data_IF_194337121949
#
_entry.id   IF_194337121949
#
_cell.length_a   1.000
_cell.length_b   1.000
_cell.length_c   1.000
_cell.angle_alpha   90.00
_cell.angle_beta   90.00
_cell.angle_gamma   90.00
#
_symmetry.space_group_name_H-M   'P 1'
#
loop_
_entity.id
_entity.type
_entity.pdbx_description
1 polymer ?
#
# COMPACT_ATOMS: atom_id res chain seq x y z
N UNK A 1 -2.03 -21.45 13.77
CA UNK A 1 -0.58 -21.64 14.23
C UNK A 1 -0.61 -19.75 14.25
N UNK A 2 -0.18 -19.99 15.95
CA UNK A 2 -0.14 -18.85 16.37
C UNK A 2 1.58 -17.96 15.86
N UNK A 3 1.83 -16.74 15.69
CA UNK A 3 3.14 -16.71 15.13
C UNK A 3 3.07 -16.73 13.91
N UNK A 4 2.31 -17.26 13.07
CA UNK A 4 1.95 -17.35 11.55
C UNK A 4 2.30 -15.69 11.13
N UNK A 5 2.70 -15.15 10.02
CA UNK A 5 2.80 -13.77 9.89
C UNK A 5 2.69 -13.95 8.40
N UNK A 6 1.66 -12.60 7.75
CA UNK A 6 2.29 -12.42 6.07
C UNK A 6 2.39 -11.36 5.33
N UNK A 7 3.14 -11.37 4.05
CA UNK A 7 4.00 -10.45 3.75
C UNK A 7 2.98 -9.51 3.04
N UNK A 8 3.36 -7.86 2.99
CA UNK A 8 2.50 -7.54 1.31
C UNK A 8 3.37 -6.26 1.26
N UNK A 9 3.44 -5.95 0.24
CA UNK A 9 4.12 -4.58 -0.29
C UNK A 9 3.24 -3.67 -1.33
N UNK A 10 3.24 -2.48 -0.89
CA UNK A 10 2.76 -1.68 -1.29
C UNK A 10 3.28 -0.40 -1.99
N UNK A 11 2.75 0.15 -2.82
CA UNK A 11 3.38 1.16 -2.87
C UNK A 11 2.28 2.83 -3.48
N UNK A 12 2.76 3.54 -2.82
CA UNK A 12 0.87 4.53 -2.92
C UNK A 12 1.90 6.29 -2.99
N UNK A 13 3.31 6.28 -3.59
CA UNK A 13 3.47 8.29 -2.96
C UNK A 13 4.59 7.87 -2.52
N UNK A 14 4.86 8.93 -1.78
CA UNK A 14 6.54 9.00 -0.78
C UNK A 14 6.52 7.82 0.52
N UNK A 15 7.24 7.21 0.69
CA UNK A 15 7.28 5.80 1.46
C UNK A 15 7.00 6.25 2.74
N UNK A 16 7.78 7.77 3.32
CA UNK A 16 7.72 8.32 4.59
C UNK A 16 6.35 8.33 5.17
N UNK A 17 5.25 9.10 4.18
CA UNK A 17 3.73 8.82 4.95
C UNK A 17 3.11 7.33 5.11
N UNK A 18 3.71 7.08 3.99
CA UNK A 18 3.25 5.14 4.06
C UNK A 18 3.29 4.59 5.51
N UNK A 19 4.41 4.30 5.65
CA UNK A 19 5.07 3.74 6.57
C UNK A 19 4.66 4.26 8.02
N UNK A 20 4.74 5.98 8.28
CA UNK A 20 3.98 6.42 9.58
C UNK A 20 2.64 5.88 9.42
N UNK A 21 1.60 5.92 8.65
CA UNK A 21 0.16 5.21 8.67
C UNK A 21 0.43 4.14 8.67
N UNK A 22 0.82 3.02 8.47
CA UNK A 22 0.70 1.91 8.21
C UNK A 22 1.17 0.92 9.55
N UNK A 23 1.67 1.60 9.69
CA UNK A 23 2.81 1.24 11.47
C UNK A 23 1.93 0.63 12.35
N UNK A 24 0.92 1.82 12.33
CA UNK A 24 0.30 1.96 13.20
C UNK A 24 -1.50 1.18 13.47
N UNK A 25 -1.39 0.31 12.28
CA UNK A 25 -2.64 -0.10 12.61
C UNK A 25 -2.78 -1.46 13.08
N UNK A 26 -3.40 -1.74 14.09
CA UNK A 26 -3.80 -3.44 15.21
C UNK A 26 -3.16 -4.31 13.62
N UNK A 27 -2.20 -4.98 14.54
CA UNK A 27 -1.72 -6.59 13.68
C UNK A 27 -1.10 -6.19 12.58
N UNK A 28 -0.66 -4.95 12.52
CA UNK A 28 0.89 -5.14 11.37
C UNK A 28 1.94 -5.42 12.48
N UNK A 29 2.84 -6.21 12.36
CA UNK A 29 4.21 -6.95 13.26
C UNK A 29 4.95 -5.50 13.50
N UNK A 30 5.82 -5.54 11.92
CA UNK A 30 6.49 -4.69 11.01
C UNK A 30 6.29 -4.39 10.19
N UNK A 31 7.57 -2.91 9.76
CA UNK A 31 7.42 -2.59 8.11
C UNK A 31 8.74 -1.86 7.73
N UNK A 32 8.94 -1.76 6.68
CA UNK A 32 10.26 -1.53 5.97
C UNK A 32 9.88 -0.54 4.65
N UNK A 33 10.37 0.42 4.43
CA UNK A 33 10.29 1.18 3.16
C UNK A 33 11.22 1.07 2.30
N UNK A 34 11.11 0.96 1.08
CA UNK A 34 12.27 0.49 0.06
C UNK A 34 11.61 0.71 -1.23
N UNK A 35 12.41 -0.32 -2.62
CA UNK A 35 12.28 0.41 -3.91
C UNK A 35 11.95 -1.44 -4.40
N UNK A 36 10.87 -1.26 -5.24
CA UNK A 36 10.25 -2.67 -6.21
C UNK A 36 9.64 -2.16 -7.14
N UNK A 37 9.62 -2.83 -8.19
CA UNK A 37 8.33 -3.10 -9.06
C UNK A 37 9.24 -2.66 -10.69
N UNK A 38 10.61 -2.32 -10.34
CA UNK A 38 11.45 -1.64 -11.60
C UNK A 38 12.38 -2.68 -11.70
N UNK A 39 13.33 -2.21 -12.48
CA UNK A 39 14.36 -2.52 -13.14
C UNK A 39 15.98 -2.56 -12.38
N UNK A 40 15.77 -1.76 -11.56
CA UNK A 40 17.49 -1.19 -11.14
C UNK A 40 17.97 -2.30 -9.98
N UNK A 41 19.09 -3.07 -10.29
CA UNK A 41 19.55 -3.73 -8.80
C UNK A 41 19.86 -3.18 -7.91
N UNK A 42 19.86 -3.26 -6.50
CA UNK A 42 20.45 -2.30 -5.44
C UNK A 42 20.58 -0.80 -5.62
N UNK A 43 18.99 -0.74 -5.45
CA UNK A 43 18.53 0.04 -5.70
C UNK A 43 18.82 0.99 -4.29
N UNK A 44 18.81 2.39 -4.58
CA UNK A 44 18.95 3.34 -4.10
C UNK A 44 18.27 4.90 -4.16
N UNK A 45 18.13 5.82 -2.99
CA UNK A 45 17.05 6.51 -3.41
C UNK A 45 17.61 7.25 -4.78
N UNK A 46 18.84 7.60 -5.00
CA UNK A 46 18.95 8.33 -5.95
C UNK A 46 19.26 7.81 -7.02
N UNK A 47 19.40 6.40 -7.41
CA UNK A 47 19.24 5.28 -8.48
C UNK A 47 18.37 4.14 -8.41
N UNK A 48 17.14 4.96 -8.73
CA UNK A 48 16.38 3.27 -8.50
C UNK A 48 15.57 3.01 -9.26
N UNK A 49 16.44 3.58 -10.88
CA UNK A 49 15.69 3.67 -11.84
C UNK A 49 13.72 3.69 -12.08
N UNK A 50 13.30 2.11 -12.82
CA UNK A 50 12.06 2.35 -12.56
C UNK A 50 11.38 1.83 -11.84
N UNK A 51 11.96 1.85 -10.42
CA UNK A 51 11.25 1.39 -8.64
C UNK A 51 10.42 2.11 -8.93
N UNK A 52 8.92 1.74 -7.86
CA UNK A 52 8.25 2.32 -6.70
C UNK A 52 8.71 2.80 -5.15
N UNK A 53 8.63 3.91 -4.84
CA UNK A 53 8.58 3.51 -3.67
C UNK A 53 7.69 2.73 -2.92
N UNK A 54 7.92 1.73 -2.03
CA UNK A 54 6.93 0.80 -1.82
C UNK A 54 7.87 0.33 -0.13
N UNK A 55 6.39 -0.03 0.46
CA UNK A 55 6.68 -0.68 1.74
C UNK A 55 5.97 -1.98 1.65
N UNK A 56 7.19 -2.43 2.62
CA UNK A 56 6.84 -3.97 2.97
C UNK A 56 6.45 -4.10 4.21
N UNK A 57 5.50 -4.88 4.43
CA UNK A 57 4.57 -4.78 5.38
C UNK A 57 4.01 -6.39 5.93
N UNK A 58 4.88 -6.58 7.14
CA UNK A 58 4.77 -7.75 8.02
C UNK A 58 3.63 -7.79 8.98
N UNK A 59 2.20 -8.80 8.53
CA UNK A 59 1.13 -8.58 9.50
C UNK A 59 1.15 -9.90 9.41
N UNK A 60 -0.29 -9.88 11.18
CA UNK A 60 -0.65 -11.21 11.57
C UNK A 60 -1.89 -10.98 11.31
N UNK A 61 -2.30 -12.04 10.26
CA UNK A 61 -4.00 -12.21 9.58
C UNK A 61 -4.67 -13.05 10.59
N UNK A 62 -4.50 -13.03 11.46
CA UNK A 62 -5.41 -12.90 12.84
C UNK A 62 -5.89 -11.73 13.39
N UNK A 63 -5.57 -10.93 13.35
CA UNK A 63 -5.40 -9.72 14.19
C UNK A 63 -5.80 -8.37 12.88
N UNK A 64 -5.52 -8.74 11.73
CA UNK A 64 -5.95 -7.70 10.84
C UNK A 64 -6.03 -8.57 9.12
N UNK A 65 -6.80 -8.45 7.92
CA UNK A 65 -6.90 -8.86 7.33
C UNK A 65 -5.90 -8.55 5.73
N UNK A 66 -5.58 -9.11 5.06
CA UNK A 66 -5.04 -8.42 3.13
C UNK A 66 -5.90 -7.02 2.75
N UNK A 67 -6.89 -7.35 2.79
CA UNK A 67 -8.37 -6.91 2.43
C UNK A 67 -8.72 -5.56 3.56
N UNK A 68 -8.03 -5.46 4.93
CA UNK A 68 -8.64 -4.40 5.86
C UNK A 68 -7.07 -3.24 5.72
N UNK A 69 -6.39 -4.25 4.88
CA UNK A 69 -4.56 -3.33 5.03
C UNK A 69 -5.16 -2.62 3.20
N UNK A 70 -6.01 -3.22 2.60
CA UNK A 70 -5.83 -2.34 1.26
C UNK A 70 -6.84 -1.61 1.53
N UNK A 71 -7.87 -2.03 2.13
CA UNK A 71 -8.89 -0.75 2.13
C UNK A 71 -8.14 0.15 3.06
N UNK A 72 -7.42 0.34 4.28
CA UNK A 72 -6.56 1.54 4.59
C UNK A 72 -5.76 2.21 3.91
N UNK A 73 -4.87 1.30 2.60
CA UNK A 73 -3.95 1.61 1.96
C UNK A 73 -5.10 2.82 1.09
N UNK A 74 -6.33 2.67 0.32
CA UNK A 74 -6.68 3.08 -0.84
C UNK A 74 -7.44 4.45 0.00
N UNK A 75 -7.43 4.39 1.52
CA UNK A 75 -7.81 5.72 1.92
C UNK A 75 -6.96 6.35 1.96
N UNK A 76 -5.46 6.15 2.33
CA UNK A 76 -4.45 6.93 2.60
C UNK A 76 -3.95 7.92 1.67
N UNK A 77 -3.83 7.21 0.45
CA UNK A 77 -3.22 7.85 -0.98
C UNK A 77 -4.47 8.13 -2.18
N UNK A 78 -4.12 8.68 -3.08
CA UNK A 78 -5.37 8.93 -4.33
C UNK A 78 -4.36 7.69 -5.44
N UNK A 79 -5.49 6.83 -5.12
CA UNK A 79 -5.38 5.54 -6.59
C UNK A 79 -5.99 5.83 -7.58
N UNK A 80 -5.96 7.08 -8.25
CA UNK A 80 -6.66 7.71 -9.17
C UNK A 80 -5.61 8.71 -9.99
N UNK A 81 -4.64 8.68 -9.70
CA UNK A 81 -3.59 9.20 -9.88
C UNK A 81 -2.23 8.89 -10.71
N UNK A 82 -1.81 8.72 -12.02
CA UNK A 82 -1.32 8.04 -13.08
C UNK A 82 -0.10 8.35 -12.36
N UNK A 83 1.34 8.12 -12.03
CA UNK A 83 2.88 8.42 -11.23
C UNK A 83 2.92 9.25 -11.12
N UNK A 84 1.73 9.61 -9.86
CA UNK A 84 1.81 11.22 -9.27
C UNK A 84 0.93 10.83 -7.50
N UNK A 85 1.67 11.44 -7.20
CA UNK A 85 0.84 11.55 -5.44
C UNK A 85 0.59 13.00 -4.77
N UNK A 86 -0.15 13.25 -4.60
CA UNK A 86 -0.17 14.67 -5.01
C UNK A 86 0.83 15.73 -5.59
N UNK A 87 1.87 16.14 -4.88
CA UNK A 87 2.83 17.33 -5.21
C UNK A 87 3.93 16.60 -5.60
N UNK A 88 4.14 15.11 -5.50
CA UNK A 88 4.65 14.44 -6.29
C UNK A 88 4.58 13.91 -7.20
N UNK A 89 5.31 14.19 -8.57
CA UNK A 89 5.33 13.34 -9.76
C UNK A 89 6.32 12.26 -10.09
N UNK A 90 6.07 11.59 -10.81
CA UNK A 90 7.15 10.60 -11.02
C UNK A 90 6.33 8.79 -10.82
N UNK A 91 7.84 8.28 -11.56
CA UNK A 91 6.91 6.72 -11.73
C UNK A 91 7.24 6.35 -9.79
N UNK A 92 8.54 6.82 -9.69
CA UNK A 92 8.77 6.51 -8.12
C UNK A 92 7.50 6.68 -7.13
N UNK A 93 6.37 8.01 -7.61
CA UNK A 93 5.09 8.19 -6.46
C UNK A 93 3.59 7.34 -7.00
N UNK A 94 4.01 6.06 -8.17
CA UNK A 94 2.98 5.12 -8.59
C UNK A 94 1.98 4.46 -7.88
N UNK A 95 0.96 4.55 -7.86
CA UNK A 95 0.30 3.52 -7.03
C UNK A 95 0.37 2.49 -7.52
N UNK A 96 1.37 1.51 -6.82
CA UNK A 96 0.99 -0.40 -7.49
C UNK A 96 0.51 -1.50 -5.67
N UNK A 97 0.59 -2.37 -6.28
CA UNK A 97 0.11 -3.37 -5.26
C UNK A 97 1.00 -4.80 -5.73
N UNK A 98 1.87 -5.17 -5.26
CA UNK A 98 2.42 -5.88 -5.60
C UNK A 98 2.23 -7.44 -4.70
N UNK A 99 1.36 -8.38 -5.19
CA UNK A 99 1.34 -9.44 -4.58
C UNK A 99 1.95 -10.71 -4.48
N UNK A 100 1.84 -11.06 -3.30
CA UNK A 100 2.94 -12.59 -3.03
C UNK A 100 2.09 -13.87 -3.17
N UNK A 101 1.03 -13.73 -3.33
CA UNK A 101 0.19 -14.78 -3.60
C UNK A 101 -1.09 -14.74 -4.89
N UNK A 102 -1.65 -16.10 -4.99
CA UNK A 102 -2.55 -15.85 -5.86
C UNK A 102 -3.98 -15.04 -5.21
N UNK A 103 -3.96 -15.78 -3.61
CA UNK A 103 -5.20 -15.01 -2.97
C UNK A 103 -5.04 -13.45 -2.79
N UNK A 104 -4.06 -13.17 -2.35
CA UNK A 104 -3.80 -11.30 -2.57
C UNK A 104 -4.39 -10.80 -3.80
N UNK A 105 -3.89 -11.53 -4.78
CA UNK A 105 -4.27 -11.04 -6.38
C UNK A 105 -5.84 -11.23 -5.93
N UNK A 106 -6.61 -11.69 -5.98
CA UNK A 106 -8.30 -12.20 -6.13
C UNK A 106 -8.12 -10.84 -5.12
N UNK A 107 -8.00 -10.91 -3.92
CA UNK A 107 -8.56 -10.00 -2.69
C UNK A 107 -8.09 -8.45 -3.45
N UNK A 108 -7.05 -8.05 -4.02
CA UNK A 108 -6.41 -6.42 -4.85
C UNK A 108 -7.74 -7.14 -5.77
N UNK A 109 -7.69 -7.39 -6.52
CA UNK A 109 -8.84 -7.56 -7.61
C UNK A 109 -10.41 -6.76 -7.11
N UNK A 110 -10.37 -7.73 -5.42
CA UNK A 110 -12.05 -7.37 -5.51
C UNK A 110 -11.90 -5.77 -5.15
N UNK A 111 -10.66 -5.85 -4.47
CA UNK A 111 -11.02 -4.33 -3.46
C UNK A 111 -10.83 -2.75 -4.75
N UNK A 112 -9.94 -3.25 -6.04
CA UNK A 112 -9.96 -2.26 -6.68
C UNK A 112 -11.20 -2.21 -7.35
N UNK A 113 -12.24 -3.07 -7.68
CA UNK A 113 -13.65 -3.59 -8.23
C UNK A 113 -14.66 -2.70 -7.25
N UNK A 114 -14.71 -2.90 -5.93
CA UNK A 114 -15.35 -2.21 -5.00
C UNK A 114 -15.02 -0.89 -4.95
N UNK A 115 -13.69 -0.26 -4.74
CA UNK A 115 -13.67 1.18 -4.86
C UNK A 115 -13.92 1.95 -6.37
N UNK A 116 -13.75 1.20 -7.10
CA UNK A 116 -14.50 1.48 -8.55
C UNK A 116 -15.66 2.31 -8.49
N UNK A 117 -16.72 0.49 -8.11
CA UNK A 117 -18.19 0.64 -8.06
C UNK A 117 -18.80 1.85 -7.22
N UNK A 118 -17.78 1.96 -6.18
CA UNK A 118 -18.25 3.17 -4.97
C UNK A 118 -19.28 4.50 -5.04
N UNK A 119 -17.94 4.52 -6.40
CA UNK A 119 -18.27 6.65 -6.65
C UNK A 119 -17.80 7.01 -5.60
N UNK A 120 -16.99 6.73 -4.32
CA UNK A 120 -16.79 7.62 -3.39
C UNK A 120 -14.95 8.37 -3.47
N UNK A 121 -14.21 7.60 -4.64
CA UNK A 121 -13.17 8.33 -4.59
C UNK A 121 -13.47 9.15 -6.64
N UNK A 122 -11.94 10.10 -6.61
CA UNK A 122 -12.21 11.34 -7.47
C UNK A 122 -12.45 11.01 -8.95
N UNK A 123 -11.76 9.41 -9.20
CA UNK A 123 -11.81 8.98 -10.65
C UNK A 123 -11.82 7.18 -10.17
N UNK A 124 -11.16 6.39 -11.45
CA UNK A 124 -11.17 5.54 -11.60
C UNK A 124 -9.66 4.62 -10.89
N UNK A 125 -9.31 4.09 -10.36
CA UNK A 125 -8.75 3.55 -9.66
C UNK A 125 -7.19 2.74 -11.15
N UNK A 126 -6.22 3.49 -10.74
CA UNK A 126 -4.99 3.21 -11.84
C UNK A 126 -4.02 2.30 -10.96
N UNK A 127 -4.39 1.65 -9.76
CA UNK A 127 -3.29 1.06 -9.16
C UNK A 127 -2.58 -0.37 -9.95
N UNK A 128 -1.15 -0.18 -10.17
CA UNK A 128 -0.63 -1.19 -10.76
C UNK A 128 -1.03 -2.32 -10.11
N UNK A 129 -1.25 -3.56 -10.76
CA UNK A 129 -0.95 -4.69 -9.92
C UNK A 129 -0.19 -5.70 -10.77
N UNK A 130 0.66 -6.55 -9.69
CA UNK A 130 1.50 -7.15 -10.52
C UNK A 130 2.10 -8.14 -9.08
N UNK A 131 2.78 -9.28 -9.73
CA UNK A 131 3.89 -9.77 -8.69
C UNK A 131 4.90 -9.13 -8.09
N UNK A 132 4.71 -9.46 -6.82
CA UNK A 132 6.19 -9.44 -6.33
C UNK A 132 7.55 -9.58 -6.97
N UNK A 133 8.17 -8.49 -7.30
CA UNK A 133 9.24 -9.00 -7.88
C UNK A 133 10.67 -8.58 -6.60
N UNK A 134 12.20 -8.41 -6.61
CA UNK A 134 12.97 -7.98 -5.65
C UNK A 134 12.48 -7.20 -4.74
N UNK A 135 12.99 -6.26 -3.46
CA UNK A 135 12.44 -5.56 -2.78
C UNK A 135 13.80 -4.58 -2.20
N UNK A 136 14.05 -3.99 -2.63
CA UNK A 136 15.26 -3.83 -2.15
C UNK A 136 15.58 -2.41 -1.07
N UNK A 137 15.63 -2.50 0.50
CA UNK A 137 15.33 -1.76 1.35
C UNK A 137 16.22 -0.38 1.22
N UNK A 138 15.39 0.48 1.49
CA UNK A 138 16.12 1.43 1.39
C UNK A 138 16.96 2.14 2.93
N UNK A 139 17.64 3.01 2.60
CA UNK A 139 18.49 3.77 3.38
C UNK A 139 18.48 3.69 4.41
N UNK A 140 18.88 3.43 6.19
CA UNK A 140 18.52 3.59 7.20
C UNK A 140 18.17 4.99 7.53
N UNK A 141 18.17 6.04 7.08
CA UNK A 141 17.76 7.50 7.10
C UNK A 141 15.81 7.55 6.57
N UNK A 142 15.85 6.52 5.65
CA UNK A 142 14.78 6.56 5.45
C UNK A 142 13.27 5.23 6.10
N UNK A 143 13.88 4.61 7.06
CA UNK A 143 13.62 3.71 7.77
C UNK A 143 12.80 4.73 8.52
N UNK A 144 11.58 4.60 9.07
CA UNK A 144 10.63 5.15 9.76
C UNK A 144 11.02 6.88 10.36
N UNK A 145 11.01 7.54 8.95
CA UNK A 145 11.55 8.99 8.74
C UNK A 145 10.91 9.71 9.83
N UNK A 146 9.24 9.45 9.70
CA UNK A 146 8.06 10.62 10.30
C UNK A 146 8.22 10.05 11.98
N UNK A 147 8.90 8.91 12.13
CA UNK A 147 8.82 8.96 13.69
C UNK A 147 9.79 9.87 14.26
N UNK A 148 11.14 10.02 13.35
CA UNK A 148 12.28 10.50 13.73
C UNK A 148 12.13 11.92 13.61
N UNK A 149 11.11 12.25 12.74
CA UNK A 149 10.99 13.46 12.12
C UNK A 149 9.02 14.12 11.93
N UNK A 150 8.70 14.36 13.37
CA UNK A 150 7.49 14.10 13.34
C UNK A 150 6.76 15.49 12.15
N UNK A 151 7.45 16.58 11.80
CA UNK A 151 7.21 17.51 11.45
C UNK A 151 7.46 17.76 9.84
N UNK A 152 8.11 16.25 9.90
CA UNK A 152 8.34 15.88 8.32
C UNK A 152 7.46 15.96 7.02
N UNK A 153 7.79 16.39 5.71
CA UNK A 153 6.66 15.89 4.88
C UNK A 153 5.89 14.84 4.80
N UNK A 154 4.78 14.86 4.47
CA UNK A 154 3.70 14.24 4.26
C UNK A 154 2.53 14.40 3.22
N UNK A 155 2.14 13.94 2.66
CA UNK A 155 0.95 13.92 1.98
C UNK A 155 0.04 13.04 2.20
N UNK A 156 0.17 12.05 2.71
CA UNK A 156 -0.73 10.78 3.32
C UNK A 156 -1.53 11.28 4.75
N UNK A 157 -2.80 11.15 4.22
CA UNK A 157 -3.62 11.39 5.48
C UNK A 157 -4.91 10.31 4.93
N UNK A 158 -5.31 9.58 6.60
CA UNK A 158 -6.66 9.21 6.38
C UNK A 158 -7.73 9.80 6.01
N UNK A 159 -8.69 9.63 5.00
CA UNK A 159 -9.53 10.72 4.17
C UNK A 159 -11.25 10.02 4.71
N UNK A 160 -11.99 10.61 5.30
CA UNK A 160 -12.68 10.25 5.85
C UNK A 160 -14.06 9.40 4.74
N UNK A 161 -14.38 10.07 4.13
CA UNK A 161 -14.95 9.50 2.66
C UNK A 161 -14.71 9.04 1.86
N UNK A 162 -13.31 8.30 1.96
CA UNK A 162 -12.88 7.21 1.48
C UNK A 162 -12.79 5.93 2.02
N UNK A 163 -13.71 5.47 2.47
CA UNK A 163 -13.84 4.62 3.09
C UNK A 163 -15.41 3.81 2.56
N UNK A 164 -15.02 2.31 2.32
CA UNK A 164 -15.60 1.13 1.64
C UNK A 164 -16.41 0.62 2.81
N UNK A 165 -17.82 0.81 2.19
CA UNK A 165 -19.10 0.11 3.08
C UNK A 165 -18.01 -1.17 3.86
N UNK A 166 -18.23 -1.74 4.64
CA UNK A 166 -17.85 -2.93 5.36
C UNK A 166 -18.59 -3.89 4.90
N UNK A 167 -18.18 -5.10 4.39
CA UNK A 167 -19.02 -6.29 3.43
C UNK A 167 -19.54 -6.64 4.86
N UNK A 168 -21.40 -7.00 4.34
CA UNK A 168 -22.24 -7.72 4.78
C UNK A 168 -21.92 -8.97 4.88
N UNK A 169 -22.61 -9.72 6.10
CA UNK A 169 -22.59 -11.15 6.43
C UNK A 169 -23.15 -11.50 4.78
N UNK A 170 -24.37 -11.34 4.76
CA UNK A 170 -25.51 -11.67 3.48
C UNK A 170 -24.85 -11.09 2.09
N UNK A 171 -24.22 -10.49 1.84
CA UNK A 171 -23.60 -9.61 0.70
C UNK A 171 -22.42 -11.44 0.53
N UNK A 172 -21.91 -11.78 1.44
CA UNK A 172 -21.20 -12.93 1.34
C UNK A 172 -22.15 -14.11 1.39
N UNK A 173 -22.78 -14.46 2.00
CA UNK A 173 -23.73 -15.80 1.96
C UNK A 173 -24.81 -15.65 0.48
N UNK A 174 -25.17 -14.58 0.21
CA UNK A 174 -26.29 -14.62 -0.92
C UNK A 174 -25.19 -14.83 -1.97
N UNK A 175 -24.09 -14.56 -2.22
CA UNK A 175 -23.04 -14.86 -3.00
C UNK A 175 -22.62 -16.38 -3.89
N UNK A 176 -22.56 -17.20 -2.08
CA UNK A 176 -22.45 -18.35 -2.25
C UNK A 176 -23.87 -19.58 -2.59
#
# INVERSE_FOLDING_TARGET
MTGSTERAVLAGGCFWGMQDLIRRLPGVVSTRVGYSGGDVPNATYRNHGTHAEAIEIIFDPQKTSYRGLLEFFFQIHDPTTRNRQGNDVGTSYRSAIFYTSDEQKVVAQDTIADVNASGLWPGKVVTELAPVGPFWEAEPEHQDYLERYPNGYTCHFPRPGWKLPKRQEASRVRVG
#
